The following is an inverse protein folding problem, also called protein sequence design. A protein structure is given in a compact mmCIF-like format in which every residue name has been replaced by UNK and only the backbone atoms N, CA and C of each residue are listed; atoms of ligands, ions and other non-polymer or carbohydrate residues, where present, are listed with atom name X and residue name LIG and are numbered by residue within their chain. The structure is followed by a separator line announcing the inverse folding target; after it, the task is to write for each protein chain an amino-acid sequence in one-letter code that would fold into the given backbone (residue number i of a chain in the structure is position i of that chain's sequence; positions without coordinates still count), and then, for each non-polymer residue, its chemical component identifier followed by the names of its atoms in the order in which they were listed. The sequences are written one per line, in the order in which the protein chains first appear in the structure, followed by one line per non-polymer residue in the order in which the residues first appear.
data_IF_960836096395
#
_entry.id   IF_960836096395
#
_cell.length_a   1.000
_cell.length_b   1.000
_cell.length_c   1.000
_cell.angle_alpha   90.00
_cell.angle_beta   90.00
_cell.angle_gamma   90.00
#
_symmetry.space_group_name_H-M   'P 1'
#
loop_
_entity.id
_entity.type
_entity.pdbx_description
1 polymer ?
#
# COMPACT_ATOMS: atom_id res chain seq x y z
N UNK A 1 -13.20 0.62 26.10
CA UNK A 1 -13.15 0.89 24.49
C UNK A 1 -12.98 -0.17 23.84
N UNK A 2 -14.16 -1.04 23.19
CA UNK A 2 -13.39 -1.89 22.13
C UNK A 2 -11.76 -1.72 21.68
N UNK A 3 -11.04 -2.61 21.48
CA UNK A 3 -9.76 -2.26 20.81
C UNK A 3 -9.00 -3.82 19.95
N UNK A 4 -9.56 -3.87 18.53
CA UNK A 4 -8.86 -5.28 17.86
C UNK A 4 -8.15 -5.89 17.83
N UNK A 5 -6.72 -5.27 19.14
CA UNK A 5 -5.93 -5.70 19.21
C UNK A 5 -5.69 -5.92 20.68
N UNK A 6 -6.42 -5.47 21.50
CA UNK A 6 -6.27 -6.06 23.16
C UNK A 6 -7.60 -6.95 23.16
N UNK A 7 -8.32 -7.27 22.37
CA UNK A 7 -9.16 -8.36 21.87
C UNK A 7 -9.06 -9.46 21.34
N UNK A 8 -8.09 -9.38 21.01
CA UNK A 8 -7.33 -10.85 19.68
C UNK A 8 -5.84 -10.57 20.81
N UNK A 9 -6.06 -12.25 21.25
CA UNK A 9 -4.45 -12.56 22.45
C UNK A 9 -3.50 -13.21 21.73
N UNK A 10 -4.47 -13.71 20.38
CA UNK A 10 -3.48 -14.56 19.30
C UNK A 10 -2.05 -13.60 18.57
N UNK A 11 -2.78 -12.40 18.33
CA UNK A 11 -1.63 -11.38 18.28
C UNK A 11 -0.33 -11.30 18.69
N UNK A 12 -0.69 -11.11 20.21
CA UNK A 12 0.38 -11.12 21.37
C UNK A 12 1.88 -12.18 21.61
N UNK A 13 0.30 -13.73 21.01
CA UNK A 13 1.47 -15.00 21.12
C UNK A 13 2.41 -14.50 19.49
N UNK A 14 2.20 -14.07 18.60
CA UNK A 14 2.57 -13.67 17.52
C UNK A 14 3.44 -13.23 17.82
N UNK A 15 3.72 -12.01 18.09
CA UNK A 15 4.86 -11.43 18.82
C UNK A 15 5.56 -11.49 19.51
N UNK A 16 5.23 -12.35 20.59
CA UNK A 16 6.28 -13.28 21.41
C UNK A 16 6.96 -13.82 20.96
N UNK A 17 6.49 -14.52 19.34
CA UNK A 17 7.51 -15.33 19.38
C UNK A 17 8.58 -15.72 19.00
N UNK A 18 9.69 -16.53 19.68
CA UNK A 18 11.58 -16.77 19.75
C UNK A 18 12.15 -16.29 18.60
N UNK A 19 11.52 -16.25 17.51
CA UNK A 19 12.03 -16.02 16.02
C UNK A 19 12.07 -13.92 15.68
N UNK A 20 10.96 -13.81 16.55
CA UNK A 20 10.78 -12.03 16.39
C UNK A 20 12.13 -11.57 16.71
N UNK A 21 12.83 -11.64 17.76
CA UNK A 21 14.01 -11.04 18.10
C UNK A 21 15.40 -10.94 17.28
N UNK A 22 15.42 -12.58 16.11
CA UNK A 22 16.07 -11.87 15.09
C UNK A 22 15.16 -11.34 14.04
N UNK A 23 14.21 -11.19 13.81
CA UNK A 23 13.76 -10.29 12.59
C UNK A 23 14.12 -8.87 13.04
N UNK A 24 13.69 -8.70 14.54
CA UNK A 24 13.52 -7.11 14.60
C UNK A 24 14.61 -7.04 14.30
N UNK A 25 16.01 -7.44 15.19
CA UNK A 25 17.06 -6.89 15.00
C UNK A 25 18.02 -7.07 13.63
N UNK A 26 17.24 -7.77 12.43
CA UNK A 26 18.14 -7.78 10.90
C UNK A 26 16.62 -6.29 10.77
N UNK A 27 15.98 -6.34 10.80
CA UNK A 27 15.04 -5.10 10.60
C UNK A 27 15.56 -4.02 10.96
N UNK A 28 15.94 -3.68 12.17
CA UNK A 28 16.94 -2.46 13.10
C UNK A 28 17.90 -2.49 12.63
N UNK A 29 18.70 -3.41 11.67
CA UNK A 29 20.07 -3.27 11.59
C UNK A 29 20.80 -2.84 12.83
N UNK A 30 20.85 -3.88 14.51
CA UNK A 30 21.06 -3.42 15.22
C UNK A 30 21.02 -2.80 15.79
N UNK A 31 19.91 -1.54 15.55
CA UNK A 31 19.90 -0.78 16.07
C UNK A 31 20.93 0.56 15.38
N UNK A 32 20.95 0.77 14.50
CA UNK A 32 21.99 1.51 14.24
C UNK A 32 21.25 2.96 13.93
N UNK A 33 19.87 3.41 13.94
CA UNK A 33 19.45 4.39 13.68
C UNK A 33 19.16 5.11 15.01
N UNK A 34 19.50 4.32 16.37
CA UNK A 34 18.75 4.88 17.72
C UNK A 34 19.28 6.27 18.32
N UNK A 35 20.74 6.67 17.04
CA UNK A 35 20.94 8.05 17.93
C UNK A 35 20.87 9.09 16.22
N UNK A 36 20.10 8.73 15.63
CA UNK A 36 19.26 9.56 14.23
C UNK A 36 18.19 9.71 14.22
N UNK A 37 17.02 9.06 14.69
CA UNK A 37 15.70 9.18 14.95
C UNK A 37 15.09 9.30 16.21
N UNK A 38 14.30 10.19 16.51
CA UNK A 38 13.39 10.29 18.22
C UNK A 38 12.67 8.82 18.14
N UNK A 39 12.39 8.22 17.25
CA UNK A 39 11.52 7.61 17.36
C UNK A 39 12.28 6.13 17.28
N UNK A 40 13.54 5.99 16.56
CA UNK A 40 14.22 4.63 16.75
C UNK A 40 14.17 3.78 18.01
N UNK A 41 14.22 2.43 17.95
CA UNK A 41 14.26 2.02 19.04
C UNK A 41 15.74 1.79 19.33
N UNK A 42 16.19 1.59 20.91
CA UNK A 42 17.58 0.82 21.26
C UNK A 42 17.87 0.02 21.54
N UNK A 43 16.98 -1.09 21.91
CA UNK A 43 17.22 -2.66 21.81
C UNK A 43 16.10 -2.91 21.58
N UNK A 44 15.93 -4.31 21.57
CA UNK A 44 15.12 -5.84 21.39
C UNK A 44 13.87 -5.51 21.73
N UNK A 45 13.96 -5.42 23.36
CA UNK A 45 12.56 -4.94 24.35
C UNK A 45 12.00 -3.51 24.08
N UNK A 46 12.59 -2.36 23.46
CA UNK A 46 12.03 -1.34 23.44
C UNK A 46 11.54 -1.52 21.46
N UNK A 47 11.99 -2.03 20.97
CA UNK A 47 11.09 -2.16 19.58
C UNK A 47 9.56 -3.10 19.99
N UNK A 48 9.74 -4.16 20.66
CA UNK A 48 8.49 -5.20 20.67
C UNK A 48 7.95 -3.33 21.16
N UNK A 49 7.93 -2.80 22.41
CA UNK A 49 7.17 -1.30 22.74
C UNK A 49 6.34 -0.67 22.16
N UNK A 50 7.17 -0.30 21.19
CA UNK A 50 6.57 0.54 20.29
C UNK A 50 5.56 -0.27 18.91
N UNK A 51 6.08 -1.29 18.76
CA UNK A 51 5.57 -2.72 17.89
C UNK A 51 4.19 -2.69 18.95
N UNK A 52 3.86 -2.69 20.15
CA UNK A 52 2.47 -2.95 20.80
C UNK A 52 1.93 -1.76 20.74
N UNK A 53 2.48 -0.61 20.68
CA UNK A 53 1.82 0.87 20.88
C UNK A 53 1.19 0.96 19.78
N UNK A 54 1.80 0.86 18.80
CA UNK A 54 1.44 0.86 17.03
C UNK A 54 0.39 -0.30 16.34
N UNK A 55 0.62 -0.90 17.29
CA UNK A 55 -0.64 -2.24 17.01
C UNK A 55 -2.21 -1.89 17.93
N UNK A 56 -1.53 -1.19 19.02
CA UNK A 56 -2.93 -0.71 20.27
C UNK A 56 -3.32 0.59 19.85
N UNK A 57 -2.88 0.95 18.81
CA UNK A 57 -2.93 2.23 18.11
C UNK A 57 -4.00 2.31 16.84
N UNK A 58 -3.21 1.14 16.16
CA UNK A 58 -4.29 0.70 14.96
C UNK A 58 -5.22 -0.49 15.20
N UNK A 59 -5.67 -1.04 16.67
CA UNK A 59 -6.39 -1.60 17.50
C UNK A 59 -8.17 -0.32 17.62
N UNK A 60 -7.64 0.80 18.20
CA UNK A 60 -8.38 1.85 18.45
C UNK A 60 -8.93 2.28 17.22
N UNK A 61 -8.79 2.63 16.21
CA UNK A 61 -8.67 2.70 15.03
C UNK A 61 -9.59 2.21 14.25
N UNK A 62 -9.52 0.84 14.04
CA UNK A 62 -10.05 -0.16 13.73
C UNK A 62 -11.22 -0.08 14.46
N UNK A 63 -11.65 -0.54 15.68
CA UNK A 63 -12.70 -0.44 16.46
C UNK A 63 -13.59 0.72 16.35
N UNK A 64 -13.02 1.70 16.35
CA UNK A 64 -13.69 3.07 17.04
C UNK A 64 -14.48 4.34 14.98
N UNK A 65 -13.47 3.55 14.97
CA UNK A 65 -13.44 4.60 13.18
C UNK A 65 -13.64 2.97 11.91
N UNK A 66 -13.06 3.07 12.26
CA UNK A 66 -13.33 1.47 10.59
C UNK A 66 -14.71 0.88 10.67
N UNK A 67 -14.21 0.01 11.53
CA UNK A 67 -15.74 -1.32 11.88
C UNK A 67 -16.71 0.00 11.99
N UNK A 68 -17.03 0.90 12.78
CA UNK A 68 -18.79 1.68 12.55
C UNK A 68 -18.72 2.09 11.26
N UNK A 69 -17.64 2.20 10.55
CA UNK A 69 -18.22 3.04 9.06
C UNK A 69 -18.04 1.98 7.95
N UNK A 70 -18.07 0.73 8.26
CA UNK A 70 -18.15 -0.64 7.09
C UNK A 70 -19.11 -0.71 6.69
N UNK A 71 -20.33 -0.76 7.04
CA UNK A 71 -21.65 -1.08 6.78
C UNK A 71 -21.92 -0.40 5.49
N UNK A 72 -21.80 0.97 6.05
CA UNK A 72 -22.24 2.44 4.99
C UNK A 72 -21.21 2.19 4.36
N UNK A 73 -19.94 1.98 4.01
CA UNK A 73 -18.93 2.20 2.72
C UNK A 73 -19.50 0.81 1.82
N UNK A 74 -19.67 -0.51 2.66
CA UNK A 74 -20.11 -1.80 1.42
C UNK A 74 -21.46 -1.10 0.99
N UNK A 75 -22.27 -0.49 1.22
CA UNK A 75 -23.55 -0.02 0.97
C UNK A 75 -23.52 0.86 0.13
N UNK A 76 -22.59 2.50 0.00
CA UNK A 76 -22.50 2.93 -0.51
C UNK A 76 -21.81 2.95 -1.77
N UNK A 77 -20.41 2.24 -1.60
CA UNK A 77 -19.26 2.04 -2.61
C UNK A 77 -19.05 3.10 -3.43
N UNK A 78 -17.72 2.65 -3.97
CA UNK A 78 -17.51 3.63 -4.99
C UNK A 78 -18.35 3.71 -6.61
N UNK A 79 -17.77 5.18 -6.44
CA UNK A 79 -18.51 5.33 -8.09
C UNK A 79 -17.68 6.66 -9.36
N UNK A 80 -18.09 6.22 -9.68
CA UNK A 80 -17.16 6.84 -11.19
C UNK A 80 -18.06 8.44 -11.34
N UNK A 81 -17.28 9.33 -11.52
CA UNK A 81 -17.96 11.10 -11.40
C UNK A 81 -16.44 11.78 -12.58
N UNK A 82 -17.02 12.27 -13.81
CA UNK A 82 -16.12 12.90 -14.33
C UNK A 82 -15.26 12.00 -14.89
N UNK A 83 -14.99 11.04 -15.33
CA UNK A 83 -14.09 9.87 -15.42
C UNK A 83 -12.44 9.74 -14.39
N UNK A 84 -13.43 9.74 -12.74
CA UNK A 84 -12.57 9.83 -12.16
C UNK A 84 -12.83 8.81 -10.98
N UNK A 85 -12.50 7.71 -10.28
CA UNK A 85 -13.29 6.77 -9.01
C UNK A 85 -12.92 7.74 -7.57
N UNK A 86 -14.45 7.89 -7.45
CA UNK A 86 -14.94 8.17 -6.08
C UNK A 86 -15.21 7.92 -4.75
N UNK A 87 -14.30 7.34 -3.93
CA UNK A 87 -14.64 6.60 -2.96
C UNK A 87 -15.93 6.76 -2.08
N UNK A 88 -16.39 5.85 -1.41
CA UNK A 88 -17.36 6.14 -0.57
C UNK A 88 -16.83 7.43 0.73
N UNK A 89 -18.17 7.60 1.09
CA UNK A 89 -17.75 9.04 1.91
C UNK A 89 -16.87 8.80 3.29
N UNK A 90 -17.70 7.71 3.96
CA UNK A 90 -16.54 7.42 4.93
C UNK A 90 -15.76 6.40 4.89
N UNK A 91 -15.02 5.99 3.65
CA UNK A 91 -13.77 5.62 3.08
C UNK A 91 -12.49 6.50 3.15
N UNK A 92 -13.52 7.90 3.16
CA UNK A 92 -12.22 9.66 3.22
C UNK A 92 -11.91 9.29 4.95
N UNK A 93 -12.91 9.48 5.79
CA UNK A 93 -12.69 9.10 7.12
C UNK A 93 -12.03 8.28 7.49
N UNK A 94 -11.93 6.87 6.91
CA UNK A 94 -11.28 5.97 7.01
C UNK A 94 -9.28 6.34 6.81
N UNK A 95 -9.08 6.56 5.61
CA UNK A 95 -7.87 7.53 4.92
C UNK A 95 -7.41 8.47 6.09
N UNK A 96 -8.43 9.21 6.77
CA UNK A 96 -7.71 10.29 7.33
C UNK A 96 -7.48 10.11 8.87
N UNK A 97 -8.56 8.94 9.26
CA UNK A 97 -7.92 8.76 10.32
C UNK A 97 -6.57 7.96 10.42
N UNK A 98 -6.20 7.06 9.42
CA UNK A 98 -5.15 6.43 9.38
C UNK A 98 -3.94 7.14 9.07
N UNK A 99 -4.30 8.10 8.41
CA UNK A 99 -3.16 9.40 8.63
C UNK A 99 -2.73 9.67 9.29
N UNK A 100 -3.55 10.19 10.74
CA UNK A 100 -3.72 10.86 11.37
C UNK A 100 -2.90 10.46 12.35
N UNK A 101 -2.93 9.13 12.55
CA UNK A 101 -2.23 8.10 13.18
C UNK A 101 -0.93 7.54 12.73
N UNK A 102 -0.69 8.07 11.46
CA UNK A 102 1.04 7.79 11.31
C UNK A 102 1.08 5.99 10.69
N UNK A 103 -0.24 5.41 10.23
CA UNK A 103 -0.27 4.23 9.75
C UNK A 103 0.06 3.93 8.04
N UNK A 104 1.10 4.84 7.39
CA UNK A 104 1.29 5.13 6.62
C UNK A 104 2.91 4.73 5.98
N UNK A 105 3.05 4.16 5.41
CA UNK A 105 4.88 4.04 4.94
C UNK A 105 5.49 2.86 6.39
N UNK A 106 4.42 2.44 7.08
CA UNK A 106 4.53 1.12 7.83
C UNK A 106 6.61 0.90 7.76
N UNK A 107 5.83 -0.42 6.58
CA UNK A 107 7.53 -0.78 6.31
C UNK A 107 8.94 0.10 5.97
N UNK A 108 8.61 1.42 5.79
CA UNK A 108 9.69 2.25 4.88
C UNK A 108 10.48 2.21 6.17
N UNK A 109 12.07 2.69 5.95
CA UNK A 109 13.24 2.82 6.50
C UNK A 109 12.27 4.96 7.44
N UNK A 110 13.03 5.27 8.13
CA UNK A 110 12.32 6.25 8.90
C UNK A 110 12.84 7.55 8.24
N UNK A 111 14.34 7.35 7.59
CA UNK A 111 14.77 7.96 6.13
C UNK A 111 13.81 8.40 5.35
N UNK A 112 12.75 8.08 5.17
CA UNK A 112 12.00 8.29 4.43
C UNK A 112 10.08 8.40 4.91
N UNK A 113 10.35 8.56 5.96
CA UNK A 113 9.35 8.72 7.21
C UNK A 113 8.56 7.73 7.39
N UNK A 114 8.99 6.40 7.04
CA UNK A 114 8.17 5.24 7.89
C UNK A 114 8.53 4.66 9.09
N UNK A 115 8.23 3.74 9.38
CA UNK A 115 8.50 3.46 10.71
C UNK A 115 9.37 2.18 11.16
N UNK A 116 9.65 1.70 9.69
CA UNK A 116 11.03 0.54 9.87
C UNK A 116 10.08 -0.57 10.30
N UNK A 117 8.67 -1.04 10.09
CA UNK A 117 8.51 -2.40 10.72
C UNK A 117 8.60 -3.75 10.15
N UNK A 118 8.89 -4.55 10.68
CA UNK A 118 9.11 -5.95 9.73
C UNK A 118 8.03 -6.51 9.43
N UNK A 119 7.92 -7.18 8.32
CA UNK A 119 6.91 -7.34 7.11
C UNK A 119 5.79 -8.28 8.45
N UNK A 120 6.27 -9.37 9.20
CA UNK A 120 5.16 -9.71 10.02
C UNK A 120 4.78 -8.65 11.05
N UNK A 121 5.10 -7.62 11.41
CA UNK A 121 3.91 -6.63 12.26
C UNK A 121 3.21 -5.91 11.40
N UNK A 122 3.89 -5.63 10.14
CA UNK A 122 2.81 -5.37 8.88
C UNK A 122 1.34 -6.23 8.86
N UNK A 123 1.97 -7.11 9.11
CA UNK A 123 0.89 -8.38 8.64
C UNK A 123 -0.02 -8.62 10.19
N UNK A 124 0.26 -8.62 11.02
CA UNK A 124 -0.78 -7.60 12.18
C UNK A 124 -1.60 -6.80 12.43
N UNK A 125 -1.01 -5.74 11.63
CA UNK A 125 -1.80 -4.47 10.96
C UNK A 125 -2.90 -4.72 10.50
N UNK A 126 -2.59 -5.18 9.15
CA UNK A 126 -3.18 -5.64 8.27
C UNK A 126 -4.42 -6.74 8.49
N UNK A 127 -4.36 -7.51 9.08
CA UNK A 127 -5.29 -8.17 10.04
C UNK A 127 -6.04 -7.65 10.76
N UNK A 128 -5.43 -6.51 12.35
CA UNK A 128 -6.71 -6.11 12.45
C UNK A 128 -7.50 -5.27 11.69
N UNK A 129 -6.93 -4.76 10.96
CA UNK A 129 -7.74 -3.82 9.68
C UNK A 129 -8.72 -4.28 9.05
N UNK A 130 -8.11 -5.52 8.37
CA UNK A 130 -9.35 -6.64 7.68
C UNK A 130 -10.52 -6.99 8.55
N UNK A 131 -9.78 -7.51 9.89
CA UNK A 131 -11.30 -7.62 10.90
C UNK A 131 -12.66 -6.47 10.96
N UNK A 132 -11.76 -5.10 10.81
CA UNK A 132 -12.98 -3.79 10.87
C UNK A 132 -13.96 -4.16 9.48
N UNK A 133 -12.79 -4.11 8.70
CA UNK A 133 -13.27 -3.97 7.05
C UNK A 133 -12.22 -4.03 5.87
N UNK A 134 -13.27 -5.48 5.39
CA UNK A 134 -11.74 -6.18 4.42
C UNK A 134 -11.63 -5.49 3.25
N UNK A 135 -12.76 -4.25 2.68
CA UNK A 135 -12.85 -4.20 1.82
C UNK A 135 -11.78 -2.41 2.02
N UNK A 136 -12.19 -1.81 3.22
CA UNK A 136 -10.83 -0.47 3.28
C UNK A 136 -9.93 -1.78 3.28
N UNK A 137 -9.57 -2.53 4.12
CA UNK A 137 -7.72 -3.21 4.09
C UNK A 137 -7.52 -2.83 2.74
N UNK A 138 -8.03 -3.34 1.58
CA UNK A 138 -7.19 -3.40 -0.12
C UNK A 138 -7.07 -2.10 -0.19
N UNK A 139 -7.52 -1.08 0.35
CA UNK A 139 -6.72 0.76 0.03
C UNK A 139 -5.87 0.36 0.89
N UNK A 140 -6.27 0.38 1.94
CA UNK A 140 -4.75 0.74 2.85
C UNK A 140 -3.39 0.17 2.70
N UNK A 141 -3.50 -1.72 2.62
CA UNK A 141 -2.65 -2.29 2.51
C UNK A 141 -1.79 -2.35 1.38
N UNK A 142 -1.99 -1.57 -0.08
CA UNK A 142 -1.60 -1.31 -1.07
C UNK A 142 -0.08 -0.82 -1.37
N UNK A 143 -0.12 0.25 0.24
CA UNK A 143 1.43 0.67 0.51
C UNK A 143 1.90 -0.04 0.70
N UNK A 144 1.73 -1.52 0.99
CA UNK A 144 2.88 -2.66 0.33
C UNK A 144 4.12 -2.53 -0.61
N UNK A 145 2.86 -1.62 -1.96
CA UNK A 145 3.70 -1.83 -3.27
C UNK A 145 4.92 -1.15 -2.98
N UNK A 146 4.91 -0.14 -1.92
CA UNK A 146 6.31 0.83 -1.96
C UNK A 146 7.79 -0.08 -1.70
N UNK A 147 7.30 -1.19 -1.37
CA UNK A 147 8.76 -2.28 -1.16
C UNK A 147 9.33 -2.45 -2.28
N UNK A 148 8.37 -2.74 -3.45
CA UNK A 148 8.78 -3.09 -4.45
C UNK A 148 10.20 -1.79 -5.18
N UNK A 149 9.27 -0.11 -5.25
CA UNK A 149 10.38 0.78 -5.42
C UNK A 149 11.36 0.68 -3.99
N UNK A 150 11.02 0.59 -3.18
CA UNK A 150 12.35 0.32 -2.64
C UNK A 150 13.65 -0.11 -2.82
N UNK A 151 13.08 -1.44 -2.80
CA UNK A 151 13.84 -2.28 -3.32
C UNK A 151 14.65 -1.95 -5.03
N UNK A 152 13.87 -1.55 -5.92
CA UNK A 152 14.38 -1.84 -7.48
C UNK A 152 14.17 -0.63 -7.68
N UNK A 153 14.01 0.80 -7.35
CA UNK A 153 13.90 1.97 -7.49
C UNK A 153 15.51 2.67 -7.46
N UNK A 154 15.57 3.63 -8.54
CA UNK A 154 16.65 4.57 -7.85
C UNK A 154 16.39 4.99 -6.33
N UNK A 155 17.43 5.68 -6.03
CA UNK A 155 17.96 6.62 -4.88
C UNK A 155 16.93 8.17 -5.06
N UNK A 156 16.60 8.98 -6.54
CA UNK A 156 15.94 9.75 -7.06
C UNK A 156 14.68 9.10 -7.12
N UNK A 157 13.91 7.66 -7.33
CA UNK A 157 12.51 7.87 -7.10
C UNK A 157 12.40 7.53 -5.88
N UNK A 158 13.13 6.63 -5.01
CA UNK A 158 13.07 6.63 -3.36
C UNK A 158 12.68 7.89 -3.29
N UNK A 159 13.54 8.89 -2.90
CA UNK A 159 13.16 10.29 -2.22
C UNK A 159 12.03 10.85 -2.59
N UNK A 160 11.84 10.61 -4.06
CA UNK A 160 10.75 11.30 -4.79
C UNK A 160 9.27 11.03 -4.14
N UNK A 161 9.32 9.30 -4.16
CA UNK A 161 7.67 9.09 -4.05
C UNK A 161 7.86 8.59 -2.38
N UNK A 162 8.49 7.53 -2.03
CA UNK A 162 8.62 6.59 -0.72
C UNK A 162 7.76 8.10 0.21
N UNK A 163 8.70 9.32 0.63
CA UNK A 163 7.75 9.95 1.44
C UNK A 163 6.75 10.27 1.34
N UNK A 164 5.89 10.66 0.15
CA UNK A 164 4.94 10.74 -0.38
C UNK A 164 3.58 9.91 -0.03
N UNK A 165 3.97 8.57 -0.04
CA UNK A 165 3.53 7.36 0.48
C UNK A 165 3.47 6.81 2.10
N UNK A 166 4.29 7.40 2.74
CA UNK A 166 4.43 7.08 4.20
C UNK A 166 3.55 8.58 4.84
N UNK A 167 3.67 9.39 3.62
CA UNK A 167 2.76 10.52 4.27
C UNK A 167 1.20 10.43 4.01
N UNK A 168 0.44 9.46 3.19
CA UNK A 168 -0.64 8.65 2.70
C UNK A 168 -1.78 8.99 1.63
N UNK A 169 -0.52 9.21 0.83
CA UNK A 169 -0.91 9.38 -0.58
C UNK A 169 -1.01 7.39 -0.90
N UNK A 170 -2.01 7.02 -1.74
CA UNK A 170 -2.57 5.71 -2.24
C UNK A 170 -1.92 5.60 -3.18
N UNK A 171 -1.77 3.76 -3.33
CA UNK A 171 -0.81 3.39 -4.33
C UNK A 171 -1.90 2.42 -5.10
N UNK A 172 -1.15 2.13 -6.09
CA UNK A 172 -1.77 0.52 -6.98
C UNK A 172 -0.99 -0.33 -7.63
N UNK A 173 -1.23 -1.28 -8.08
CA UNK A 173 -0.40 -2.10 -8.58
C UNK A 173 -1.05 -2.74 -10.00
N UNK A 174 -0.64 -1.97 -11.06
CA UNK A 174 -1.22 -2.37 -12.66
C UNK A 174 -0.63 -3.17 -13.26
N UNK A 175 -1.40 -4.43 -12.99
CA UNK A 175 -0.17 -5.75 -13.82
C UNK A 175 -1.41 -6.41 -14.79
N UNK A 176 -2.52 -6.71 -14.56
CA UNK A 176 -3.78 -7.13 -14.89
C UNK A 176 -4.09 -6.28 -16.12
N UNK A 177 -4.46 -7.21 -17.14
CA UNK A 177 -5.29 -6.92 -18.68
C UNK A 177 -6.23 -7.56 -19.20
N UNK A 178 -7.14 -7.60 -19.70
CA UNK A 178 -8.30 -8.10 -20.55
C UNK A 178 -7.72 -9.39 -20.60
N UNK A 179 -6.36 -9.94 -21.22
CA UNK A 179 -5.66 -10.94 -22.07
C UNK A 179 -4.29 -11.35 -21.06
N UNK A 180 -4.14 -10.82 -19.95
CA UNK A 180 -2.87 -11.20 -19.28
C UNK A 180 -3.34 -11.10 -17.97
N UNK A 181 -3.65 -11.91 -17.08
CA UNK A 181 -3.68 -12.14 -15.82
C UNK A 181 -2.95 -12.99 -14.66
N UNK A 182 -2.81 -14.29 -14.76
CA UNK A 182 -2.01 -15.05 -14.37
C UNK A 182 -0.94 -15.21 -15.21
N UNK A 183 -0.82 -15.28 -16.18
CA UNK A 183 0.30 -15.15 -17.03
C UNK A 183 0.76 -13.71 -17.63
N UNK A 184 1.03 -13.24 -17.09
CA UNK A 184 1.62 -11.76 -17.06
C UNK A 184 2.58 -11.51 -18.36
N UNK A 185 3.56 -12.49 -18.89
CA UNK A 185 4.41 -12.40 -19.91
C UNK A 185 3.41 -11.92 -21.13
N UNK A 186 2.14 -12.01 -20.81
CA UNK A 186 1.24 -11.59 -22.34
C UNK A 186 0.84 -10.19 -22.28
N UNK A 187 1.12 -9.58 -21.18
CA UNK A 187 1.33 -7.80 -21.13
C UNK A 187 1.14 -7.83 -22.29
N UNK A 188 0.57 -6.55 -22.85
CA UNK A 188 0.45 -6.12 -24.16
C UNK A 188 0.43 -4.38 -23.99
N UNK A 189 0.43 -3.79 -22.61
CA UNK A 189 0.49 -2.60 -21.93
C UNK A 189 1.86 -1.85 -23.15
N UNK A 190 1.98 -1.24 -23.69
CA UNK A 190 3.36 -0.03 -24.61
C UNK A 190 3.65 0.81 -23.91
N UNK A 191 5.55 0.73 -23.50
CA UNK A 191 5.55 1.61 -22.94
C UNK A 191 6.89 2.19 -24.47
N UNK A 192 6.63 3.45 -24.42
CA UNK A 192 7.32 4.10 -25.61
C UNK A 192 8.03 5.12 -24.93
N UNK A 193 9.69 5.23 -25.48
CA UNK A 193 10.34 6.43 -24.76
C UNK A 193 10.16 7.52 -25.47
N UNK A 194 9.85 8.59 -24.81
CA UNK A 194 9.81 9.62 -25.81
C UNK A 194 10.76 10.88 -25.18
N UNK A 195 11.95 10.68 -26.23
CA UNK A 195 13.41 11.66 -26.50
C UNK A 195 13.31 12.95 -26.13
N UNK A 196 12.05 14.03 -26.96
CA UNK A 196 12.10 15.01 -26.48
C UNK A 196 11.67 15.31 -25.31
N UNK A 197 10.78 14.84 -24.14
CA UNK A 197 10.18 15.22 -23.23
C UNK A 197 10.51 13.95 -22.49
N UNK A 198 12.20 13.67 -22.40
CA UNK A 198 12.78 12.53 -21.73
C UNK A 198 11.83 11.90 -20.56
N UNK A 199 11.12 11.00 -21.37
CA UNK A 199 9.75 10.35 -20.42
C UNK A 199 9.08 9.23 -21.26
N UNK A 200 9.11 8.35 -20.32
CA UNK A 200 8.06 7.23 -21.12
C UNK A 200 6.75 7.43 -21.46
N UNK A 201 6.04 6.81 -22.50
CA UNK A 201 4.68 7.26 -22.41
C UNK A 201 4.08 5.26 -22.73
N UNK A 202 2.98 5.44 -21.91
CA UNK A 202 2.38 4.26 -21.48
C UNK A 202 1.07 4.11 -22.25
N UNK A 203 0.56 2.94 -23.27
CA UNK A 203 -0.38 3.07 -23.91
C UNK A 203 -1.01 1.96 -23.98
N UNK A 204 -2.25 1.45 -23.47
CA UNK A 204 -3.19 0.35 -23.13
C UNK A 204 -4.03 0.34 -22.38
N UNK A 205 -4.69 -0.53 -21.82
CA UNK A 205 -5.64 -1.12 -21.26
C UNK A 205 -5.29 -1.79 -19.62
N UNK A 206 -4.95 -1.66 -18.54
CA UNK A 206 -5.12 -2.00 -17.25
C UNK A 206 -6.82 -2.22 -17.11
N UNK A 207 -6.81 -3.68 -16.47
CA UNK A 207 -8.45 -4.13 -16.01
C UNK A 207 -8.21 -4.70 -14.47
N UNK A 208 -9.18 -4.71 -13.92
CA UNK A 208 -9.28 -5.35 -12.65
C UNK A 208 -8.18 -4.73 -11.60
N UNK A 209 -7.78 -3.78 -11.55
CA UNK A 209 -6.84 -2.97 -10.70
C UNK A 209 -7.47 -2.19 -9.72
N UNK A 210 -7.17 -2.71 -8.62
CA UNK A 210 -7.43 -2.59 -7.02
C UNK A 210 -7.13 -0.87 -7.23
N UNK A 211 -7.75 -0.03 -6.61
CA UNK A 211 -7.52 1.27 -6.85
C UNK A 211 -7.19 1.56 -7.60
N UNK A 212 -7.43 1.39 -8.97
CA UNK A 212 -7.02 2.26 -9.92
C UNK A 212 -7.00 3.68 -10.40
N UNK A 213 -7.27 4.25 -9.21
CA UNK A 213 -7.26 6.08 -9.66
C UNK A 213 -6.84 6.47 -8.36
N UNK A 214 -5.72 5.71 -7.99
CA UNK A 214 -4.45 6.04 -6.88
C UNK A 214 -3.33 7.15 -7.19
N UNK A 215 -2.87 7.93 -6.19
CA UNK A 215 -1.56 9.11 -6.64
C UNK A 215 -0.63 8.73 -6.86
N UNK A 216 -0.31 7.07 -6.67
CA UNK A 216 0.95 6.58 -7.39
C UNK A 216 0.60 5.13 -7.76
N UNK A 217 0.96 5.19 -8.86
CA UNK A 217 1.19 3.38 -9.99
C UNK A 217 2.10 2.85 -10.05
N UNK A 218 2.25 1.34 -9.88
CA UNK A 218 3.30 0.72 -10.37
C UNK A 218 2.76 0.26 -11.82
N UNK A 219 2.57 0.55 -13.13
CA UNK A 219 2.51 -0.32 -14.04
C UNK A 219 3.25 -1.00 -14.92
N UNK A 220 3.00 -2.20 -14.88
CA UNK A 220 3.48 -3.10 -15.77
C UNK A 220 3.30 -3.02 -17.25
N UNK A 221 4.44 -3.24 -18.37
CA UNK A 221 4.42 -2.67 -19.71
C UNK A 221 5.35 -3.36 -20.22
N UNK A 222 5.24 -3.41 -21.64
CA UNK A 222 5.92 -3.68 -22.91
C UNK A 222 6.83 -2.50 -23.14
N UNK A 223 8.22 -2.52 -22.92
CA UNK A 223 9.14 -1.51 -23.33
C UNK A 223 10.29 -2.27 -24.45
N UNK A 224 10.45 -3.45 -24.59
CA UNK A 224 11.13 -3.86 -24.93
C UNK A 224 10.48 -4.48 -26.89
N UNK A 225 11.00 -3.90 -28.06
CA UNK A 225 10.09 -4.60 -28.94
C UNK A 225 10.32 -5.76 -29.70
N UNK A 226 9.77 -6.12 -30.03
CA UNK A 226 9.84 -7.95 -30.81
C UNK A 226 10.19 -8.83 -30.12
N UNK A 227 9.59 -8.52 -28.67
CA UNK A 227 9.43 -8.97 -27.37
C UNK A 227 8.38 -9.89 -27.16
N UNK A 228 8.21 -11.09 -26.75
CA UNK A 228 6.76 -11.67 -26.45
C UNK A 228 6.62 -12.44 -25.15
N UNK A 229 7.68 -12.38 -24.25
CA UNK A 229 7.89 -13.02 -22.81
C UNK A 229 8.10 -11.86 -21.64
N UNK A 230 8.16 -12.26 -20.63
CA UNK A 230 8.49 -11.79 -19.48
C UNK A 230 9.83 -10.49 -19.89
N UNK A 231 10.96 -11.12 -20.26
CA UNK A 231 12.35 -9.99 -20.75
C UNK A 231 11.94 -8.97 -21.10
N UNK A 232 11.04 -8.75 -21.88
CA UNK A 232 10.38 -7.33 -22.62
C UNK A 232 9.47 -6.36 -21.46
N UNK A 233 9.10 -6.90 -20.12
CA UNK A 233 8.40 -6.07 -19.80
C UNK A 233 9.22 -5.56 -18.52
N UNK A 234 9.17 -4.20 -17.98
CA UNK A 234 9.41 -3.34 -17.52
C UNK A 234 8.28 -2.77 -16.14
N UNK A 235 8.69 -2.23 -15.06
CA UNK A 235 7.76 -1.93 -13.92
C UNK A 235 8.37 -0.14 -14.24
N UNK A 236 6.80 0.58 -14.27
CA UNK A 236 6.95 2.15 -14.37
C UNK A 236 6.41 2.67 -13.22
N UNK A 237 6.60 3.85 -12.74
CA UNK A 237 5.89 4.50 -11.73
C UNK A 237 5.17 5.62 -12.32
N UNK A 238 4.16 5.09 -12.41
CA UNK A 238 2.93 6.71 -12.94
C UNK A 238 2.29 7.44 -12.35
N UNK A 239 2.72 8.60 -11.51
CA UNK A 239 1.99 9.79 -10.86
C UNK A 239 0.81 9.79 -11.40
N UNK A 240 -0.32 10.19 -10.92
CA UNK A 240 -1.60 10.64 -11.14
C UNK A 240 -1.69 12.01 -11.61
N UNK A 241 -0.84 12.97 -11.42
CA UNK A 241 -0.35 14.23 -11.53
C UNK A 241 0.12 14.59 -12.83
N UNK A 242 0.94 13.39 -13.08
CA UNK A 242 1.12 13.53 -14.67
C UNK A 242 -0.02 13.24 -15.93
N UNK A 243 -1.40 12.91 -14.91
CA UNK A 243 -2.48 12.54 -15.78
C UNK A 243 -3.00 11.61 -17.35
N UNK A 244 -3.84 11.68 -17.50
CA UNK A 244 -3.74 10.91 -19.26
C UNK A 244 -4.35 9.30 -19.16
N UNK A 245 -4.54 8.88 -17.66
CA UNK A 245 -5.07 7.90 -17.36
C UNK A 245 -6.93 8.26 -17.12
N UNK A 246 -7.54 7.58 -18.00
CA UNK A 246 -9.32 7.41 -17.24
C UNK A 246 -9.65 5.97 -16.67
N UNK A 247 -10.57 6.47 -15.85
CA UNK A 247 -11.06 5.48 -15.28
C UNK A 247 -12.40 5.15 -16.09
N UNK A 248 -12.76 4.07 -16.59
CA UNK A 248 -13.88 3.71 -17.75
C UNK A 248 -15.11 2.96 -16.81
N UNK A 249 -14.43 1.94 -15.79
CA UNK A 249 -15.44 1.48 -14.99
C UNK A 249 -14.89 1.20 -13.52
N UNK A 250 -15.72 0.42 -13.14
CA UNK A 250 -15.81 -0.20 -11.45
C UNK A 250 -16.87 -1.51 -11.60
N UNK A 251 -15.45 -2.39 -10.91
CA UNK A 251 -16.53 -3.58 -11.18
C UNK A 251 -17.24 -4.22 -10.38
N UNK A 252 -18.53 -4.09 -10.42
CA UNK A 252 -19.56 -5.22 -9.50
C UNK A 252 -19.03 -6.51 -8.90
N UNK A 253 -18.20 -6.08 -7.88
CA UNK A 253 -18.00 -7.76 -7.10
C UNK A 253 -18.85 -8.37 -6.26
N UNK A 254 -18.61 -9.09 -5.71
CA UNK A 254 -19.47 -10.05 -5.16
C UNK A 254 -19.52 -9.55 -3.59
N UNK A 255 -18.49 -9.28 -3.05
CA UNK A 255 -18.50 -8.62 -1.68
C UNK A 255 -17.08 -7.35 -1.73
N UNK A 256 -16.71 -6.86 -0.58
CA UNK A 256 -16.19 -5.68 -0.15
C UNK A 256 -16.11 -4.64 -1.02
N UNK A 257 -17.41 -4.27 -1.64
CA UNK A 257 -17.66 -2.82 -2.20
C UNK A 257 -16.90 -1.85 -2.35
N UNK A 258 -16.25 -1.59 -0.62
CA UNK A 258 -15.66 -0.79 -0.62
C UNK A 258 -14.71 -0.20 -1.36
N UNK A 259 -13.81 -1.41 -1.84
CA UNK A 259 -12.82 -1.60 -2.03
C UNK A 259 -13.17 -0.94 -3.88
N UNK A 260 -12.61 -0.11 -4.39
CA UNK A 260 -12.73 0.26 -6.22
C UNK A 260 -11.43 -1.03 -6.58
N UNK A 261 -12.04 -1.45 -7.72
CA UNK A 261 -11.36 -2.21 -8.55
C UNK A 261 -11.91 -1.85 -9.81
#
# INVERSE_FOLDING_TARGET
MANYYTDHPEIEFHLSHPLMKRIVDLKERNYEDKDKFADAPVCYEDAIENYKRILDITGDVAANIIEPNSEDVDLEGPHLENGRMIYASKTYENLDATRKAGLWGVSMPRRYGGLNLPNTTFSMLSEIISAADAGFQNVWSLQSCIDTLYEFGSEEQRQKYIPRISAGETMSMDLTEPDAGSDLQRVMLKATFDEENNCWRLNGVKRFITNGDSDIHLVLARSEEGTKDGRGLSMFIYDKRDGGVDVRHIEHKLGIHGSPT
#
